data_IF_082332176251
#
_entry.id   IF_082332176251
#
_cell.length_a   1.000
_cell.length_b   1.000
_cell.length_c   1.000
_cell.angle_alpha   90.00
_cell.angle_beta   90.00
_cell.angle_gamma   90.00
#
_symmetry.space_group_name_H-M   'P 1'
#
loop_
_entity.id
_entity.type
_entity.pdbx_description
1 polymer ?
#
# COMPACT_ATOMS: atom_id res chain seq x y z
N UNK A 1 8.80 -7.65 -4.33
CA UNK A 1 9.91 -7.90 -5.45
C UNK A 1 10.49 -6.04 -5.09
N UNK A 2 9.49 -5.24 -5.90
CA UNK A 2 9.31 -3.66 -6.13
C UNK A 2 9.61 -2.98 -4.40
N UNK A 3 9.55 -3.34 -3.53
CA UNK A 3 9.21 -2.79 -2.22
C UNK A 3 10.54 -2.88 -1.46
N UNK A 4 11.04 -3.94 -2.00
CA UNK A 4 12.55 -4.37 -1.50
C UNK A 4 13.76 -3.94 -2.34
N UNK A 5 13.27 -3.95 -3.75
CA UNK A 5 14.37 -3.00 -5.02
C UNK A 5 14.41 -1.88 -4.60
N UNK A 6 13.31 -1.14 -3.99
CA UNK A 6 13.42 0.27 -4.07
C UNK A 6 14.56 0.91 -2.77
N UNK A 7 14.67 0.24 -1.24
CA UNK A 7 15.58 0.49 -0.39
C UNK A 7 17.19 0.48 -1.35
N UNK A 8 16.42 -0.76 -1.43
CA UNK A 8 18.40 -1.73 -2.34
C UNK A 8 18.82 -0.10 -3.18
N UNK A 9 17.88 0.25 -4.17
CA UNK A 9 18.34 0.98 -5.17
C UNK A 9 18.66 2.52 -4.43
N UNK A 10 18.29 2.91 -3.46
CA UNK A 10 18.52 4.40 -2.64
C UNK A 10 19.96 3.71 -1.87
N UNK A 11 20.14 2.65 -0.83
CA UNK A 11 21.28 2.55 -0.57
C UNK A 11 22.03 2.38 -1.59
N UNK A 12 22.14 2.06 -2.86
CA UNK A 12 23.11 2.09 -3.59
C UNK A 12 23.85 3.28 -4.15
N UNK A 13 22.58 4.43 -4.24
CA UNK A 13 23.05 5.67 -4.83
C UNK A 13 23.00 6.33 -4.12
N UNK A 14 22.26 6.93 -2.64
CA UNK A 14 22.62 7.68 -2.03
C UNK A 14 23.73 7.18 -0.49
N UNK A 15 23.58 6.08 -0.54
CA UNK A 15 24.34 5.09 0.46
C UNK A 15 23.82 4.97 1.55
N UNK A 16 22.38 5.62 2.36
CA UNK A 16 22.12 5.17 3.35
C UNK A 16 20.82 4.30 3.62
N UNK A 17 20.65 4.20 4.63
CA UNK A 17 19.68 2.77 5.08
C UNK A 17 18.50 3.54 4.74
N UNK A 18 17.09 2.78 4.11
CA UNK A 18 15.78 3.77 4.02
C UNK A 18 15.19 2.57 4.53
N UNK A 19 13.91 3.13 4.88
CA UNK A 19 12.26 2.78 5.66
C UNK A 19 12.88 2.12 7.08
N UNK A 20 12.38 0.81 6.75
CA UNK A 20 12.64 0.21 8.37
C UNK A 20 13.90 -0.09 8.73
N UNK A 21 15.11 -0.50 7.74
CA UNK A 21 15.98 -0.22 7.80
C UNK A 21 16.77 0.66 8.46
N UNK A 22 16.27 1.93 8.16
CA UNK A 22 16.94 3.07 8.82
C UNK A 22 16.37 3.42 10.21
N UNK A 23 15.80 2.26 10.93
CA UNK A 23 14.78 2.34 12.11
C UNK A 23 13.19 3.38 12.25
N UNK A 24 13.23 3.92 10.67
CA UNK A 24 12.18 4.65 11.33
C UNK A 24 10.67 3.47 11.33
N UNK A 25 10.01 4.05 12.29
CA UNK A 25 9.01 3.54 12.01
C UNK A 25 7.67 4.27 12.81
N UNK A 26 5.99 4.05 11.84
CA UNK A 26 4.84 4.89 12.10
C UNK A 26 3.97 4.12 13.33
N UNK A 27 4.82 3.48 13.71
CA UNK A 27 4.42 2.29 15.15
C UNK A 27 4.70 3.63 16.86
N UNK A 28 3.53 3.66 17.31
CA UNK A 28 3.66 4.43 18.74
C UNK A 28 4.09 3.19 19.57
N UNK A 29 4.95 3.09 20.49
CA UNK A 29 5.04 2.36 22.00
C UNK A 29 3.65 2.35 22.65
N UNK A 30 3.06 3.04 22.99
CA UNK A 30 2.15 3.29 23.50
C UNK A 30 0.84 3.04 23.16
N UNK A 31 0.61 1.81 23.39
CA UNK A 31 -1.56 1.57 22.59
C UNK A 31 -2.65 1.53 23.76
N UNK A 32 -2.88 2.62 24.27
CA UNK A 32 -3.60 2.91 24.97
C UNK A 32 -5.15 2.14 24.61
N UNK A 33 -5.78 1.61 25.33
CA UNK A 33 -6.82 0.72 25.29
C UNK A 33 -8.03 1.14 24.71
N UNK A 34 -7.73 2.73 24.46
CA UNK A 34 -9.12 3.61 23.73
C UNK A 34 -8.24 3.22 21.78
N UNK A 35 -7.44 3.70 21.58
CA UNK A 35 -7.28 3.24 20.32
C UNK A 35 -6.92 2.20 19.56
N UNK A 36 -7.05 0.86 20.54
CA UNK A 36 -7.68 0.09 20.14
C UNK A 36 -9.23 -0.12 19.62
N UNK A 37 -10.26 -0.01 20.93
CA UNK A 37 -11.32 0.39 20.77
C UNK A 37 -11.88 0.66 19.53
N UNK A 38 -11.04 2.26 19.59
CA UNK A 38 -11.20 3.01 18.42
C UNK A 38 -11.35 1.94 16.84
N UNK A 39 -10.05 1.41 16.58
CA UNK A 39 -9.98 0.70 15.35
C UNK A 39 -11.10 -0.31 15.16
N UNK A 40 -11.39 -0.89 16.07
CA UNK A 40 -12.46 -1.65 16.29
C UNK A 40 -14.01 -1.22 15.83
N UNK A 41 -14.21 -0.46 16.12
CA UNK A 41 -15.32 0.82 16.06
C UNK A 41 -15.17 1.08 14.46
N UNK A 42 -13.99 1.55 14.03
CA UNK A 42 -13.80 1.93 12.72
C UNK A 42 -14.03 0.64 11.25
N UNK A 43 -12.98 -0.49 11.99
CA UNK A 43 -13.41 -1.66 11.33
C UNK A 43 -14.84 -1.59 11.02
N UNK A 44 -15.74 -1.87 12.30
CA UNK A 44 -17.37 -2.64 12.65
C UNK A 44 -18.03 -1.68 11.53
N UNK A 45 -17.91 -0.17 11.92
CA UNK A 45 -18.79 0.71 11.56
C UNK A 45 -18.57 0.64 9.44
N UNK A 46 -17.25 0.55 9.78
CA UNK A 46 -16.82 0.97 7.78
C UNK A 46 -16.93 -0.49 7.30
N UNK A 47 -16.93 -1.59 7.86
CA UNK A 47 -17.36 -2.41 6.99
C UNK A 47 -18.79 -2.56 7.04
N UNK A 48 -19.85 -1.58 8.07
CA UNK A 48 -21.20 -1.88 7.96
C UNK A 48 -21.35 -0.51 6.46
N UNK A 49 -21.53 0.21 6.79
CA UNK A 49 -21.18 1.44 5.98
C UNK A 49 -20.64 0.51 4.32
N UNK A 50 -19.65 -0.05 4.22
CA UNK A 50 -18.97 -0.74 2.95
C UNK A 50 -19.81 -1.13 2.13
N UNK A 51 -20.34 -2.65 3.08
CA UNK A 51 -21.69 -3.25 2.80
C UNK A 51 -22.74 -2.66 2.09
N UNK A 52 -23.44 -1.86 2.58
CA UNK A 52 -24.39 -1.31 2.45
C UNK A 52 -24.43 -0.10 1.33
N UNK A 53 -23.40 0.29 1.10
CA UNK A 53 -22.77 1.28 -0.21
C UNK A 53 -22.91 0.40 -1.52
N UNK A 54 -22.63 -0.58 -1.25
CA UNK A 54 -22.29 -2.01 -2.27
C UNK A 54 -20.86 -1.58 -2.90
N UNK A 55 -20.32 -1.08 -2.12
CA UNK A 55 -18.51 -0.72 -2.32
C UNK A 55 -17.87 -1.88 -3.17
N UNK A 56 -17.12 -1.64 -4.08
CA UNK A 56 -16.46 -3.00 -4.81
C UNK A 56 -15.10 -3.27 -3.44
N UNK A 57 -14.84 -4.64 -3.07
CA UNK A 57 -14.28 -4.57 -1.89
C UNK A 57 -14.65 -4.35 -0.37
N UNK A 58 -15.32 -3.92 -0.41
CA UNK A 58 -16.70 -3.69 0.91
C UNK A 58 -16.13 -3.31 2.10
N UNK A 59 -14.75 -4.46 2.25
CA UNK A 59 -14.13 -4.66 3.42
C UNK A 59 -12.77 -4.17 3.81
N UNK A 60 -12.30 -3.82 2.66
CA UNK A 60 -11.07 -2.55 2.72
C UNK A 60 -11.63 -0.84 2.77
N UNK A 61 -12.59 -1.02 1.50
CA UNK A 61 -12.89 0.15 1.30
C UNK A 61 -14.23 1.25 2.19
N UNK A 62 -14.89 0.40 2.87
CA UNK A 62 -15.54 0.76 4.03
C UNK A 62 -14.28 1.79 5.19
N UNK A 63 -14.08 0.71 5.76
CA UNK A 63 -12.87 0.77 7.04
C UNK A 63 -12.01 2.34 6.37
N UNK A 64 -11.69 2.29 5.30
CA UNK A 64 -9.81 2.80 4.70
C UNK A 64 -10.78 4.39 5.09
N UNK A 65 -11.81 4.52 3.86
CA UNK A 65 -13.04 5.96 3.85
C UNK A 65 -13.36 6.56 4.89
N UNK A 66 -13.51 5.96 6.55
CA UNK A 66 -13.62 6.11 7.61
C UNK A 66 -12.75 6.81 8.05
N UNK A 67 -11.86 5.86 8.40
CA UNK A 67 -10.13 6.59 9.00
C UNK A 67 -9.78 7.42 8.00
N UNK A 68 -9.63 7.53 7.00
CA UNK A 68 -9.48 8.57 5.85
C UNK A 68 -10.08 10.37 6.12
N UNK A 69 -11.53 9.79 6.28
CA UNK A 69 -12.38 11.14 6.95
C UNK A 69 -11.99 11.37 8.57
N UNK A 70 -12.09 10.68 9.35
CA UNK A 70 -11.20 11.02 10.86
C UNK A 70 -10.46 11.55 10.43
N UNK A 71 -8.62 11.16 9.83
CA UNK A 71 -7.75 11.83 9.87
C UNK A 71 -7.74 13.06 8.94
N UNK A 72 -8.32 12.91 8.27
CA UNK A 72 -8.42 14.64 7.48
C UNK A 72 -9.32 15.78 8.17
N UNK A 73 -9.94 15.16 8.67
CA UNK A 73 -11.32 16.16 9.98
C UNK A 73 -10.06 16.51 10.97
N UNK A 74 -9.25 15.43 11.36
CA UNK A 74 -8.27 15.87 12.24
C UNK A 74 -8.70 15.50 13.79
N UNK A 75 -10.43 14.91 13.72
CA UNK A 75 -10.68 14.07 14.98
C UNK A 75 -10.21 13.65 15.88
N UNK A 76 -9.35 12.67 15.09
CA UNK A 76 -8.56 11.61 15.45
C UNK A 76 -7.34 11.27 15.15
N UNK A 77 -6.39 11.64 16.36
CA UNK A 77 -4.94 10.55 15.86
C UNK A 77 -4.88 9.45 16.06
N UNK A 78 -4.58 8.65 15.02
CA UNK A 78 -4.63 7.48 14.91
C UNK A 78 -3.23 6.53 15.02
N UNK A 79 -3.04 6.13 15.91
CA UNK A 79 -1.60 5.46 16.51
C UNK A 79 -1.88 3.99 16.22
N UNK A 80 -1.21 3.39 15.63
CA UNK A 80 -1.49 2.11 15.26
C UNK A 80 0.04 1.32 16.19
N UNK A 81 -0.75 0.63 17.24
CA UNK A 81 0.30 0.01 18.20
C UNK A 81 1.44 -1.12 17.06
N UNK A 82 2.53 -1.12 17.32
CA UNK A 82 2.97 -1.97 17.13
C UNK A 82 2.74 -3.76 17.36
N UNK A 83 2.65 -4.02 18.42
CA UNK A 83 2.12 -5.24 18.21
C UNK A 83 0.68 -5.72 17.10
N UNK A 84 -0.35 -4.77 17.02
CA UNK A 84 -1.27 -5.27 16.22
C UNK A 84 -0.84 -5.37 14.62
N UNK A 85 0.23 -4.72 14.03
CA UNK A 85 0.65 -4.69 12.96
C UNK A 85 1.99 -5.87 12.71
N UNK A 86 2.36 -6.20 14.04
CA UNK A 86 2.95 -7.60 13.79
C UNK A 86 2.29 -8.59 13.79
N UNK A 87 0.99 -8.82 14.47
CA UNK A 87 -0.09 -9.58 14.39
C UNK A 87 -0.94 -9.97 13.45
N UNK A 88 -1.17 -8.70 12.28
CA UNK A 88 -1.72 -8.71 11.25
C UNK A 88 -0.74 -8.89 10.06
N UNK A 89 0.63 -8.88 10.10
CA UNK A 89 1.79 -9.11 9.41
C UNK A 89 1.46 -10.52 9.79
N UNK A 90 1.60 -10.99 10.63
CA UNK A 90 1.74 -13.19 10.56
C UNK A 90 0.50 -13.35 10.59
N UNK A 91 -0.68 -13.27 10.65
CA UNK A 91 -1.81 -13.79 9.78
C UNK A 91 -1.81 -13.56 8.21
N UNK A 92 -1.54 -12.41 7.63
CA UNK A 92 -1.35 -12.23 6.33
C UNK A 92 0.06 -12.77 5.75
N UNK A 93 1.06 -13.23 6.21
CA UNK A 93 2.12 -13.99 5.89
C UNK A 93 2.10 -15.51 5.93
N UNK A 94 1.29 -15.87 7.05
CA UNK A 94 0.61 -17.31 7.07
C UNK A 94 -0.58 -17.92 6.09
N UNK A 95 -1.36 -16.79 6.16
CA UNK A 95 -2.31 -16.77 4.76
C UNK A 95 -1.47 -17.10 3.47
N UNK A 96 -0.87 -15.85 2.94
CA UNK A 96 -0.29 -16.07 1.94
C UNK A 96 1.02 -17.55 1.97
N UNK A 97 1.37 -17.59 3.07
CA UNK A 97 2.25 -18.42 3.06
C UNK A 97 1.72 -20.54 2.53
N UNK A 98 0.62 -20.52 3.19
CA UNK A 98 -0.27 -21.58 2.74
C UNK A 98 -0.99 -21.48 1.49
N UNK A 99 -0.74 -20.57 0.63
CA UNK A 99 -1.03 -20.47 -0.91
C UNK A 99 -0.10 -21.53 -1.21
N UNK A 100 1.14 -21.67 -1.12
CA UNK A 100 2.45 -22.21 -1.74
C UNK A 100 1.95 -23.59 -1.27
N UNK A 101 1.43 -24.02 -0.38
CA UNK A 101 0.99 -25.37 -0.10
C UNK A 101 0.85 -26.62 -1.47
N UNK A 102 2.03 -27.20 -1.64
CA UNK A 102 1.70 -27.79 -2.74
C UNK A 102 1.98 -27.31 -4.61
N UNK A 103 3.04 -26.25 -4.24
CA UNK A 103 3.39 -25.61 -5.30
C UNK A 103 4.34 -26.16 -5.58
N UNK A 104 4.63 -26.64 -6.94
CA UNK A 104 6.23 -27.49 -7.29
C UNK A 104 7.10 -25.85 -7.41
N UNK A 105 8.22 -26.50 -7.50
CA UNK A 105 9.82 -25.56 -7.66
C UNK A 105 9.81 -24.84 -8.73
N UNK A 106 9.35 -25.88 -9.78
CA UNK A 106 9.19 -25.12 -11.18
C UNK A 106 7.86 -24.10 -11.69
N UNK A 107 6.86 -24.43 -11.64
CA UNK A 107 6.01 -23.20 -10.90
C UNK A 107 6.49 -22.16 -9.85
N UNK A 108 7.02 -22.15 -8.89
CA UNK A 108 7.80 -21.58 -8.18
C UNK A 108 8.60 -20.09 -8.94
N UNK A 109 9.79 -20.83 -9.46
CA UNK A 109 11.13 -20.07 -10.55
C UNK A 109 10.33 -19.48 -11.42
N UNK A 110 9.12 -20.16 -12.26
CA UNK A 110 8.43 -19.44 -13.28
C UNK A 110 8.02 -18.55 -13.10
N UNK A 111 7.02 -18.31 -11.21
CA UNK A 111 6.81 -17.36 -11.18
C UNK A 111 7.15 -16.31 -10.43
N UNK A 112 8.18 -16.72 -10.04
CA UNK A 112 9.59 -15.79 -9.77
C UNK A 112 9.86 -14.67 -11.14
N UNK A 113 10.31 -15.46 -11.64
CA UNK A 113 10.60 -14.73 -13.32
C UNK A 113 9.55 -14.04 -13.44
N UNK A 114 8.32 -14.24 -13.55
CA UNK A 114 7.18 -13.50 -14.29
C UNK A 114 7.41 -12.01 -13.12
N UNK A 115 7.56 -12.11 -12.15
CA UNK A 115 6.81 -11.25 -10.79
C UNK A 115 8.70 -10.59 -11.33
N UNK A 116 9.63 -10.90 -11.53
CA UNK A 116 10.71 -10.36 -11.50
C UNK A 116 10.99 -9.11 -12.97
N UNK A 117 10.74 -10.01 -14.12
CA UNK A 117 9.84 -8.59 -15.20
C UNK A 117 8.83 -7.55 -14.85
N UNK A 118 7.94 -8.43 -14.53
CA UNK A 118 6.72 -7.24 -14.00
C UNK A 118 7.06 -6.28 -13.02
N UNK A 119 7.66 -6.51 -11.76
CA UNK A 119 8.95 -5.78 -10.95
C UNK A 119 9.71 -4.88 -11.77
N UNK A 120 10.35 -4.87 -12.76
CA UNK A 120 11.15 -4.23 -13.00
C UNK A 120 10.48 -2.92 -13.96
N UNK A 121 9.38 -3.95 -14.89
CA UNK A 121 8.24 -2.92 -15.69
C UNK A 121 7.73 -1.87 -15.15
N UNK A 122 7.53 -2.52 -13.52
CA UNK A 122 6.27 -1.18 -13.04
C UNK A 122 6.99 -0.14 -12.22
N UNK A 123 8.37 -0.36 -12.20
CA UNK A 123 9.81 0.20 -11.53
C UNK A 123 10.26 1.36 -12.66
N UNK A 124 10.12 0.72 -13.82
CA UNK A 124 10.55 1.80 -14.99
C UNK A 124 9.50 2.52 -15.42
N UNK A 125 7.87 1.62 -16.11
CA UNK A 125 6.74 2.88 -15.74
C UNK A 125 6.77 3.98 -15.02
N UNK A 126 6.81 3.52 -13.22
CA UNK A 126 6.96 4.86 -12.23
C UNK A 126 8.17 5.68 -12.67
N UNK A 127 9.60 5.25 -12.65
CA UNK A 127 10.26 6.40 -13.47
C UNK A 127 10.02 6.98 -14.35
N UNK A 128 9.29 6.62 -15.39
CA UNK A 128 9.39 7.21 -16.56
C UNK A 128 7.96 8.87 -16.44
N UNK A 129 7.13 7.85 -15.80
CA UNK A 129 5.79 9.26 -15.22
C UNK A 129 6.42 9.65 -13.92
N UNK A 130 7.23 9.44 -12.96
CA UNK A 130 7.72 10.61 -12.23
C UNK A 130 8.45 11.68 -13.02
N UNK A 131 9.55 10.83 -14.24
CA UNK A 131 10.41 11.97 -14.94
C UNK A 131 9.31 13.16 -15.87
N UNK A 132 8.30 12.51 -16.17
CA UNK A 132 7.45 13.46 -17.23
C UNK A 132 6.44 14.39 -16.25
N UNK A 133 6.28 13.87 -14.69
CA UNK A 133 6.09 14.86 -14.21
C UNK A 133 6.60 15.84 -13.04
N UNK A 134 7.89 15.65 -13.56
CA UNK A 134 8.96 16.99 -12.95
C UNK A 134 8.81 18.30 -12.90
N UNK A 135 8.84 18.62 -14.51
CA UNK A 135 8.15 20.10 -14.83
C UNK A 135 6.80 20.62 -14.33
N UNK A 136 5.98 19.47 -14.27
CA UNK A 136 4.68 20.02 -13.84
C UNK A 136 3.92 20.10 -12.07
N UNK A 137 4.84 19.05 -11.59
CA UNK A 137 4.32 19.45 -10.16
C UNK A 137 5.70 19.37 -8.95
N UNK A 138 5.98 20.73 -8.47
CA UNK A 138 6.79 21.04 -7.63
C UNK A 138 7.00 20.14 -6.53
N UNK A 139 8.04 19.28 -6.69
CA UNK A 139 8.50 17.88 -6.24
C UNK A 139 9.65 17.24 -6.51
N UNK A 140 10.66 16.48 -5.48
CA UNK A 140 11.84 15.89 -6.23
C UNK A 140 11.20 14.58 -6.65
N UNK A 141 12.19 14.53 -8.05
CA UNK A 141 11.97 13.50 -8.66
C UNK A 141 12.00 11.71 -7.62
N UNK A 142 12.50 11.43 -6.60
CA UNK A 142 12.47 10.69 -5.26
C UNK A 142 11.56 10.65 -5.06
N UNK A 143 10.70 11.97 -4.41
CA UNK A 143 8.91 12.17 -3.81
C UNK A 143 8.07 11.01 -4.80
N UNK A 144 8.88 11.87 -6.03
CA UNK A 144 7.70 11.25 -7.23
C UNK A 144 8.08 9.65 -7.57
N UNK A 145 9.07 9.26 -7.92
CA UNK A 145 9.22 7.95 -7.72
C UNK A 145 8.26 6.88 -7.49
N UNK A 146 8.71 7.67 -5.46
CA UNK A 146 8.22 6.57 -4.69
C UNK A 146 6.53 6.85 -4.68
N UNK A 147 6.18 7.69 -5.02
CA UNK A 147 4.85 7.86 -5.14
C UNK A 147 4.26 6.78 -6.26
N UNK A 148 4.78 6.50 -7.45
CA UNK A 148 4.23 5.95 -8.58
C UNK A 148 5.26 4.65 -8.45
N UNK A 149 6.27 4.43 -7.90
CA UNK A 149 6.33 3.11 -7.61
C UNK A 149 5.28 2.09 -7.04
N UNK A 150 5.09 0.39 -7.34
CA UNK A 150 4.48 -0.38 -7.38
C UNK A 150 4.92 -1.06 -5.78
N UNK A 151 4.34 -0.17 -4.77
CA UNK A 151 4.95 -0.90 -3.29
C UNK A 151 3.17 -0.65 -2.62
N UNK A 152 3.50 -1.20 -1.13
CA UNK A 152 2.35 -0.68 0.08
C UNK A 152 2.59 0.69 0.57
N UNK A 153 1.29 1.05 0.92
CA UNK A 153 1.27 2.56 1.28
C UNK A 153 1.94 2.15 2.53
N UNK A 154 2.00 1.53 3.51
CA UNK A 154 2.57 1.93 5.12
C UNK A 154 4.52 1.83 4.36
N UNK A 155 4.91 0.80 3.77
CA UNK A 155 6.58 1.04 2.87
C UNK A 155 7.02 2.02 2.48
N UNK A 156 5.94 2.39 1.36
CA UNK A 156 6.08 3.84 0.57
C UNK A 156 6.57 4.74 1.18
N UNK A 157 5.42 4.79 2.16
CA UNK A 157 5.58 5.90 3.24
C UNK A 157 6.48 6.31 4.38
N UNK A 158 7.07 5.24 4.27
CA UNK A 158 8.14 5.14 5.54
C UNK A 158 9.81 5.20 4.65
N UNK A 159 9.65 4.56 3.57
CA UNK A 159 10.71 4.94 2.36
C UNK A 159 10.87 6.72 2.49
N UNK A 160 9.52 6.77 2.06
CA UNK A 160 9.81 8.66 1.90
C UNK A 160 9.89 9.15 3.02
N UNK A 161 9.64 9.38 4.14
CA UNK A 161 9.95 9.45 5.43
C UNK A 161 11.52 9.79 5.83
N UNK A 162 11.94 8.22 5.54
CA UNK A 162 13.19 8.22 5.85
C UNK A 162 14.33 9.15 4.63
N UNK A 163 13.85 9.27 3.56
CA UNK A 163 14.44 10.20 2.53
C UNK A 163 14.01 11.76 2.83
N UNK A 164 13.62 12.23 3.98
CA UNK A 164 12.88 13.46 4.21
C UNK A 164 12.25 14.02 2.74
N UNK A 165 11.22 13.10 2.47
CA UNK A 165 9.95 13.51 1.07
C UNK A 165 8.54 13.89 2.54
N UNK A 166 8.08 14.19 1.70
CA UNK A 166 6.65 14.31 2.53
C UNK A 166 5.72 13.22 2.45
N UNK A 167 5.60 12.47 3.43
CA UNK A 167 4.93 11.10 3.73
C UNK A 167 3.84 11.15 3.32
N UNK A 168 3.21 12.24 3.42
CA UNK A 168 1.76 12.71 3.05
C UNK A 168 0.97 12.86 1.80
N UNK A 169 2.05 13.14 1.52
CA UNK A 169 1.82 13.31 -0.43
C UNK A 169 1.99 11.96 -1.45
N UNK A 170 2.99 11.15 -0.41
CA UNK A 170 3.42 9.18 -0.93
C UNK A 170 2.06 9.08 -0.78
N UNK A 171 1.84 8.90 0.49
CA UNK A 171 0.71 8.30 1.19
C UNK A 171 -0.69 8.37 0.56
N UNK A 172 -1.28 9.72 -0.29
CA UNK A 172 -2.31 10.01 -0.68
C UNK A 172 -2.32 9.69 -1.61
N UNK A 173 -1.06 9.49 -2.65
CA UNK A 173 -1.03 9.38 -3.68
C UNK A 173 -1.49 7.39 -3.97
N UNK A 174 -0.77 6.97 -3.18
CA UNK A 174 -1.04 5.61 -3.20
C UNK A 174 -2.88 5.10 -2.77
N UNK A 175 -3.06 5.86 -1.84
CA UNK A 175 -4.37 5.83 -1.48
C UNK A 175 -5.25 5.86 -2.77
N UNK A 176 -5.26 7.28 -3.56
CA UNK A 176 -5.99 7.70 -4.51
C UNK A 176 -5.60 5.82 -5.96
N UNK A 177 -4.60 5.70 -5.89
CA UNK A 177 -3.79 4.27 -7.21
C UNK A 177 -4.85 3.48 -6.12
N UNK A 178 -5.18 3.02 -5.02
CA UNK A 178 -5.37 1.78 -4.53
C UNK A 178 -7.16 1.94 -4.65
N UNK A 179 -7.87 2.92 -4.72
CA UNK A 179 -9.74 3.48 -4.79
C UNK A 179 -9.62 3.17 -6.48
N UNK A 180 -8.66 4.23 -7.15
CA UNK A 180 -8.63 4.04 -8.67
C UNK A 180 -8.46 2.55 -9.22
N UNK A 181 -7.32 1.42 -9.18
CA UNK A 181 -7.93 0.71 -8.84
C UNK A 181 -8.48 -0.11 -8.86
N UNK A 182 -9.36 -0.69 -7.52
CA UNK A 182 -10.30 -1.38 -7.12
C UNK A 182 -11.28 -0.93 -7.90
N UNK A 183 -11.78 0.41 -8.25
CA UNK A 183 -12.98 1.12 -8.83
C UNK A 183 -12.59 0.57 -10.60
N UNK A 184 -11.72 0.52 -11.27
CA UNK A 184 -11.42 0.48 -12.33
C UNK A 184 -11.33 -1.27 -12.71
N UNK A 185 -10.90 -1.90 -11.95
CA UNK A 185 -10.90 -3.44 -11.98
C UNK A 185 -12.51 -3.52 -11.63
N UNK A 186 -13.55 -3.08 -10.78
CA UNK A 186 -14.90 -3.22 -11.05
C UNK A 186 -15.33 -3.05 -12.08
N UNK A 187 -15.48 -1.95 -12.65
CA UNK A 187 -15.57 -1.70 -13.82
C UNK A 187 -15.23 -2.48 -15.27
N UNK A 188 -14.38 -3.07 -15.09
CA UNK A 188 -13.96 -3.96 -16.34
C UNK A 188 -14.50 -5.24 -16.05
N UNK A 189 -14.40 -5.83 -14.79
CA UNK A 189 -14.62 -6.90 -14.41
C UNK A 189 -16.33 -7.36 -14.90
N UNK A 190 -17.35 -6.23 -14.48
CA UNK A 190 -18.91 -5.53 -15.02
C UNK A 190 -18.92 -6.04 -16.52
N UNK A 191 -17.41 -5.26 -17.09
CA UNK A 191 -17.97 -5.07 -18.93
C UNK A 191 -17.60 -6.21 -18.99
N UNK A 192 -16.80 -6.93 -18.65
CA UNK A 192 -16.24 -8.53 -19.36
C UNK A 192 -17.35 -9.56 -18.68
N UNK A 193 -18.03 -9.56 -18.15
CA UNK A 193 -18.70 -10.44 -17.54
C UNK A 193 -20.02 -10.06 -18.51
N UNK A 194 -20.41 -8.88 -19.14
CA UNK A 194 -22.25 -8.75 -19.93
C UNK A 194 -21.07 -8.90 -21.01
N UNK A 195 -20.20 -9.33 -21.21
CA UNK A 195 -20.06 -9.87 -22.38
C UNK A 195 -19.67 -11.20 -23.18
N UNK A 196 -19.94 -11.76 -22.15
CA UNK A 196 -20.04 -13.36 -21.56
C UNK A 196 -21.29 -14.18 -21.50
N UNK A 197 -22.58 -13.07 -21.92
CA UNK A 197 -23.97 -13.18 -21.53
C UNK A 197 -24.79 -13.29 -22.84
N UNK A 198 -23.88 -13.22 -23.79
CA UNK A 198 -24.20 -12.81 -25.32
C UNK A 198 -24.09 -13.68 -25.96
#
# INVERSE_FOLDING_TARGET
>A
LVVACIPMLFLAIDGQAVGTAAGVSMTTSASDFYDLALFIVIAVVGLGIGRVSKLPAAHMMGPLFIALILSVTGTVELSVPGWLLNVAQYFIGTALGAQFSGVTIKTLMNGLKVGVFVGIYMLAVGALIAFALLDLVPADFGALFVSFAAGGLAEMSLIALSLNFNPVVVALHHLCRIVLTVLAGAAVAKMLFKFKTI
#
